data_IF_349162181960
#
_entry.id   IF_349162181960
#
_cell.length_a   1.000
_cell.length_b   1.000
_cell.length_c   1.000
_cell.angle_alpha   90.00
_cell.angle_beta   90.00
_cell.angle_gamma   90.00
#
_symmetry.space_group_name_H-M   'P 1'
#
loop_
_entity.id
_entity.type
_entity.pdbx_description
1 polymer ?
#
# COMPACT_ATOMS: atom_id res chain seq x y z
N UNK A 1 -9.35 3.97 3.04
CA UNK A 1 -8.55 5.19 2.39
C UNK A 1 -8.88 6.41 3.46
N UNK A 2 -7.51 6.93 4.22
CA UNK A 2 -7.77 8.30 4.70
C UNK A 2 -7.57 9.16 3.75
N UNK A 3 -8.27 10.31 3.75
CA UNK A 3 -8.37 11.52 2.93
C UNK A 3 -7.31 12.00 2.50
N UNK A 4 -6.27 12.05 3.52
CA UNK A 4 -4.99 12.34 4.04
C UNK A 4 -3.44 11.55 2.82
N UNK A 5 -3.40 10.41 2.76
CA UNK A 5 -2.96 9.59 1.77
C UNK A 5 -2.73 9.93 -0.01
N UNK A 6 -4.41 10.30 0.14
CA UNK A 6 -4.54 10.81 -1.68
C UNK A 6 -4.26 12.25 -1.56
N UNK A 7 -3.76 12.88 -0.68
CA UNK A 7 -3.54 14.18 -0.83
C UNK A 7 -2.36 14.13 -1.05
N UNK A 8 -1.23 13.37 -0.23
CA UNK A 8 0.12 13.48 -0.40
C UNK A 8 0.83 12.87 -1.66
N UNK A 9 -0.34 11.47 -2.54
CA UNK A 9 -0.12 11.52 -3.38
C UNK A 9 -0.24 12.34 -4.86
N UNK A 10 -1.41 12.84 -4.77
CA UNK A 10 -2.23 13.96 -5.27
C UNK A 10 -0.37 15.10 -5.61
N UNK A 11 0.17 15.57 -4.48
CA UNK A 11 1.08 16.42 -4.20
C UNK A 11 2.34 16.11 -5.27
N UNK A 12 3.06 14.80 -4.76
CA UNK A 12 3.85 13.85 -5.12
C UNK A 12 3.61 14.06 -7.05
N UNK A 13 2.33 13.68 -7.35
CA UNK A 13 2.15 13.27 -8.88
C UNK A 13 2.10 14.98 -9.60
N UNK A 14 1.77 16.18 -9.23
CA UNK A 14 1.81 17.24 -8.52
C UNK A 14 3.24 17.72 -9.27
N UNK A 15 4.23 17.46 -8.61
CA UNK A 15 5.88 17.55 -8.37
C UNK A 15 6.34 17.41 -9.41
N UNK A 16 5.71 15.85 -10.05
CA UNK A 16 6.20 15.26 -10.95
C UNK A 16 6.45 15.83 -12.12
N UNK A 17 4.95 15.93 -12.30
CA UNK A 17 4.60 16.45 -13.53
C UNK A 17 5.13 18.32 -14.15
N UNK A 18 5.48 19.23 -12.77
CA UNK A 18 6.18 20.19 -12.53
C UNK A 18 7.46 19.94 -13.49
N UNK A 19 8.16 19.41 -12.45
CA UNK A 19 9.39 18.49 -12.91
C UNK A 19 9.77 18.62 -14.31
N UNK A 20 8.89 17.64 -14.96
CA UNK A 20 8.79 17.10 -16.16
C UNK A 20 8.65 18.49 -16.96
N UNK A 21 7.77 19.09 -17.08
CA UNK A 21 7.52 20.20 -18.04
C UNK A 21 9.25 21.32 -17.88
N UNK A 22 9.78 21.76 -16.73
CA UNK A 22 11.13 21.69 -16.35
C UNK A 22 12.09 21.51 -17.16
N UNK A 23 12.12 20.39 -17.29
CA UNK A 23 13.13 19.71 -18.04
C UNK A 23 12.31 19.82 -19.28
N UNK A 24 11.14 19.62 -19.83
CA UNK A 24 11.07 19.90 -21.37
C UNK A 24 10.99 21.28 -22.13
N UNK A 25 11.06 22.35 -21.03
CA UNK A 25 11.38 23.94 -21.11
C UNK A 25 12.57 23.86 -21.54
N UNK A 26 13.95 23.40 -20.88
CA UNK A 26 15.28 23.41 -20.84
C UNK A 26 16.34 22.80 -21.55
N UNK A 27 15.70 21.13 -22.34
CA UNK A 27 15.79 21.05 -22.95
C UNK A 27 14.88 21.20 -24.67
N UNK A 28 13.91 21.95 -24.55
CA UNK A 28 13.12 22.01 -25.59
C UNK A 28 12.95 20.48 -26.59
N UNK A 29 12.90 20.20 -25.65
CA UNK A 29 12.26 18.27 -26.14
C UNK A 29 11.36 17.87 -25.51
N UNK A 30 10.50 16.99 -25.89
CA UNK A 30 9.20 16.45 -25.15
C UNK A 30 9.57 15.00 -24.82
N UNK A 31 9.24 14.69 -23.40
CA UNK A 31 10.10 13.57 -22.64
C UNK A 31 8.56 12.87 -22.54
N UNK A 32 8.46 12.12 -23.55
CA UNK A 32 7.01 10.90 -23.77
C UNK A 32 7.38 9.20 -23.02
N UNK A 33 8.23 9.46 -23.26
CA UNK A 33 8.67 8.15 -21.95
C UNK A 33 8.19 8.38 -20.85
N UNK A 34 8.85 9.71 -20.15
CA UNK A 34 8.65 10.14 -18.39
C UNK A 34 7.46 10.20 -18.60
N UNK A 35 6.50 10.96 -19.45
CA UNK A 35 4.50 11.39 -19.45
C UNK A 35 4.61 9.80 -18.85
N UNK A 36 4.63 8.88 -20.09
CA UNK A 36 4.32 7.73 -20.14
C UNK A 36 4.59 7.11 -18.32
N UNK A 37 5.65 7.38 -17.80
CA UNK A 37 5.88 6.28 -16.69
C UNK A 37 5.19 6.81 -15.47
N UNK A 38 5.14 8.47 -15.48
CA UNK A 38 4.71 9.17 -14.59
C UNK A 38 2.75 8.76 -14.58
N UNK A 39 2.62 8.69 -15.67
CA UNK A 39 0.62 8.64 -16.03
C UNK A 39 0.34 6.92 -15.45
N UNK A 40 1.82 5.41 -15.90
CA UNK A 40 1.12 4.49 -15.30
C UNK A 40 1.57 4.28 -13.27
N UNK A 41 2.59 4.94 -13.23
CA UNK A 41 2.53 5.12 -11.42
C UNK A 41 1.34 5.53 -11.30
N UNK A 42 0.86 6.80 -11.64
CA UNK A 42 -0.41 7.57 -11.40
C UNK A 42 -1.56 6.64 -11.13
N UNK A 43 -1.87 5.70 -11.71
CA UNK A 43 -2.57 4.62 -12.41
C UNK A 43 -2.38 3.66 -11.03
N UNK A 44 -1.16 3.26 -10.76
CA UNK A 44 -1.06 1.79 -10.28
C UNK A 44 -1.46 2.46 -8.74
N UNK A 45 -0.88 3.86 -8.05
CA UNK A 45 -1.31 4.22 -6.95
C UNK A 45 -2.69 4.61 -6.26
N UNK A 46 -2.96 4.66 -7.30
CA UNK A 46 -4.98 4.65 -7.91
C UNK A 46 -5.42 3.37 -7.56
N UNK A 47 -5.07 2.53 -7.90
CA UNK A 47 -5.60 1.06 -7.81
C UNK A 47 -5.97 0.65 -6.57
N UNK A 48 -7.57 0.80 -6.26
CA UNK A 48 -7.86 -0.13 -4.97
C UNK A 48 -8.94 -1.27 -5.73
N UNK A 49 -8.91 -1.84 -4.93
CA UNK A 49 -10.02 -3.02 -5.43
C UNK A 49 -11.53 -2.22 -5.53
N UNK A 50 -12.00 -2.42 -6.46
CA UNK A 50 -13.42 -2.35 -6.59
C UNK A 50 -14.67 -2.49 -5.78
N UNK A 51 -15.42 -1.61 -4.93
CA UNK A 51 -16.31 -2.68 -3.93
C UNK A 51 -17.32 -3.39 -4.90
N UNK A 52 -17.28 -5.06 -4.59
CA UNK A 52 -17.73 -6.02 -4.60
C UNK A 52 -19.36 -5.13 -4.56
N UNK A 53 -20.35 -4.67 -5.57
CA UNK A 53 -21.87 -4.08 -5.51
C UNK A 53 -22.82 -5.03 -5.77
N UNK A 54 -22.38 -6.86 -5.63
CA UNK A 54 -22.91 -7.60 -6.66
C UNK A 54 -23.30 -8.46 -4.78
N UNK A 55 -24.42 -8.62 -4.74
CA UNK A 55 -25.21 -9.59 -3.82
C UNK A 55 -24.74 -10.99 -4.69
N UNK A 56 -23.90 -11.93 -4.03
CA UNK A 56 -23.61 -12.77 -5.02
C UNK A 56 -25.16 -14.14 -4.10
N UNK A 57 -25.21 -14.51 -4.63
CA UNK A 57 -26.18 -16.35 -4.18
C UNK A 57 -25.03 -16.86 -3.67
N UNK A 58 -25.42 -18.02 -2.68
CA UNK A 58 -24.97 -19.01 -1.86
C UNK A 58 -23.71 -19.98 -2.93
N UNK A 59 -24.30 -19.87 -4.07
CA UNK A 59 -23.22 -20.99 -4.88
C UNK A 59 -22.17 -20.14 -6.10
N UNK A 60 -22.40 -19.06 -6.05
CA UNK A 60 -22.05 -17.52 -6.64
C UNK A 60 -20.47 -17.73 -5.30
N UNK A 61 -21.01 -17.70 -4.13
CA UNK A 61 -19.97 -17.54 -2.94
C UNK A 61 -18.99 -18.51 -2.88
N UNK A 62 -20.01 -19.75 -3.16
CA UNK A 62 -18.68 -20.83 -3.11
C UNK A 62 -17.81 -21.15 -3.86
N UNK A 63 -18.01 -20.53 -5.48
CA UNK A 63 -17.53 -20.59 -6.60
C UNK A 63 -15.98 -19.89 -6.32
N UNK A 64 -16.62 -18.66 -5.66
CA UNK A 64 -15.51 -17.48 -6.22
C UNK A 64 -14.65 -17.61 -4.17
N UNK A 65 -14.78 -18.40 -3.69
CA UNK A 65 -14.40 -19.50 -2.50
C UNK A 65 -13.11 -19.91 -2.63
N UNK A 66 -13.89 -21.26 -4.07
CA UNK A 66 -12.84 -21.97 -4.61
C UNK A 66 -11.89 -21.77 -5.24
N UNK A 67 -12.50 -20.49 -6.14
CA UNK A 67 -11.50 -19.77 -6.73
C UNK A 67 -10.23 -19.05 -6.11
N UNK A 68 -10.85 -18.80 -5.12
CA UNK A 68 -9.79 -17.87 -4.17
C UNK A 68 -9.07 -18.79 -3.26
N UNK A 69 -9.10 -19.86 -3.33
CA UNK A 69 -8.55 -20.84 -2.80
C UNK A 69 -7.23 -21.42 -3.65
N UNK A 70 -8.14 -21.76 -5.35
CA UNK A 70 -6.56 -22.14 -6.02
C UNK A 70 -5.78 -20.79 -6.10
N UNK A 71 -5.88 -19.54 -6.01
CA UNK A 71 -5.01 -18.18 -6.17
C UNK A 71 -4.05 -18.44 -4.77
N UNK A 72 -5.07 -19.05 -4.04
CA UNK A 72 -4.08 -18.85 -2.29
C UNK A 72 -2.94 -19.92 -2.78
N UNK A 73 -2.95 -21.13 -3.16
CA UNK A 73 -2.15 -22.34 -3.96
C UNK A 73 -1.43 -21.42 -4.63
N UNK A 74 -1.44 -20.68 -6.01
CA UNK A 74 -0.45 -20.03 -6.48
C UNK A 74 0.09 -19.65 -6.21
N UNK A 75 -0.53 -18.69 -5.19
CA UNK A 75 0.57 -17.58 -4.50
C UNK A 75 1.49 -18.23 -3.76
N UNK A 76 1.03 -19.32 -2.15
CA UNK A 76 2.11 -20.31 -1.79
C UNK A 76 3.10 -20.74 -2.41
N UNK A 77 2.61 -21.49 -3.70
CA UNK A 77 3.75 -21.80 -4.58
C UNK A 77 4.90 -20.76 -5.32
N UNK A 78 4.44 -19.62 -5.46
CA UNK A 78 5.63 -18.55 -5.73
C UNK A 78 6.21 -18.05 -4.73
N UNK A 79 5.51 -17.70 -3.40
CA UNK A 79 6.35 -17.12 -2.69
C UNK A 79 7.34 -18.61 -1.72
N UNK A 80 6.64 -19.80 -1.40
CA UNK A 80 8.04 -20.95 -1.34
C UNK A 80 8.82 -20.92 -2.09
N UNK A 81 8.69 -21.00 -3.51
CA UNK A 81 9.78 -20.68 -4.70
C UNK A 81 10.87 -19.73 -4.89
N UNK A 82 10.42 -18.40 -4.31
CA UNK A 82 10.94 -17.38 -4.31
C UNK A 82 12.28 -17.25 -2.40
N UNK A 83 11.21 -17.78 -1.67
CA UNK A 83 12.20 -17.76 -0.23
C UNK A 83 13.19 -19.13 -0.30
N UNK A 84 13.02 -19.87 -0.90
CA UNK A 84 13.93 -21.11 -1.48
C UNK A 84 15.57 -20.31 -2.13
N UNK A 85 14.96 -19.64 -2.94
CA UNK A 85 16.00 -18.71 -3.95
C UNK A 85 16.15 -17.88 -3.50
N UNK A 86 16.12 -17.19 -2.32
CA UNK A 86 16.58 -15.55 -1.69
C UNK A 86 15.94 -15.47 -0.48
N UNK A 87 17.20 -15.49 0.64
CA UNK A 87 17.20 -15.78 1.83
C UNK A 87 16.84 -13.99 2.19
N UNK A 88 17.32 -13.21 1.54
CA UNK A 88 16.80 -11.96 1.71
C UNK A 88 15.30 -11.63 1.70
N UNK A 89 14.55 -11.80 0.63
CA UNK A 89 13.29 -11.64 0.38
C UNK A 89 12.00 -12.80 1.30
N UNK A 90 13.09 -14.08 2.04
CA UNK A 90 12.19 -14.03 3.30
C UNK A 90 12.45 -13.49 4.31
N UNK A 91 13.22 -12.39 4.23
CA UNK A 91 13.54 -12.07 6.08
C UNK A 91 12.53 -10.95 5.42
N UNK A 92 12.47 -9.93 4.94
CA UNK A 92 11.44 -9.07 4.04
C UNK A 92 10.28 -9.44 4.28
N UNK A 93 9.83 -10.41 3.73
CA UNK A 93 8.31 -11.10 3.41
C UNK A 93 8.12 -11.43 5.47
N UNK A 94 9.08 -12.14 5.91
CA UNK A 94 8.38 -12.48 7.30
C UNK A 94 8.11 -10.98 8.27
N UNK A 95 9.19 -10.12 7.88
CA UNK A 95 9.17 -8.85 8.71
C UNK A 95 7.76 -7.92 8.00
N UNK A 96 7.16 -8.26 6.84
CA UNK A 96 6.38 -7.52 6.27
C UNK A 96 5.07 -8.18 7.48
N UNK A 97 5.18 -9.39 7.10
CA UNK A 97 3.55 -10.61 8.19
C UNK A 97 3.71 -9.51 8.97
N UNK A 98 4.90 -9.59 10.17
CA UNK A 98 4.81 -9.04 11.46
C UNK A 98 4.07 -8.13 11.29
N UNK A 99 4.08 -7.23 10.65
CA UNK A 99 3.26 -5.19 10.66
C UNK A 99 2.19 -5.92 10.05
N UNK A 100 1.72 -6.67 8.67
CA UNK A 100 0.18 -6.74 8.68
C UNK A 100 -0.41 -7.72 9.26
N UNK A 101 0.27 -8.89 9.49
CA UNK A 101 -0.80 -9.62 10.24
C UNK A 101 -2.00 -9.01 11.50
N UNK A 102 -0.92 -8.59 12.40
CA UNK A 102 -2.00 -7.97 13.13
C UNK A 102 -3.38 -6.94 12.60
N UNK A 103 -2.81 -6.36 11.45
CA UNK A 103 -4.07 -5.66 10.42
C UNK A 103 -5.21 -6.35 9.88
N UNK A 104 -4.52 -7.59 9.32
CA UNK A 104 -5.10 -8.03 8.62
C UNK A 104 -6.02 -9.17 9.07
N UNK A 105 -5.87 -9.57 10.49
CA UNK A 105 -6.43 -10.66 11.12
C UNK A 105 -7.57 -9.58 12.47
N UNK A 106 -7.23 -8.42 12.27
CA UNK A 106 -7.83 -7.86 13.46
C UNK A 106 -9.27 -7.90 13.25
N UNK A 107 -10.09 -8.01 14.52
CA UNK A 107 -11.55 -7.83 14.32
C UNK A 107 -12.43 -6.55 13.93
N UNK A 108 -13.31 -6.04 13.79
CA UNK A 108 -14.09 -4.84 13.84
C UNK A 108 -13.70 -3.93 14.31
N UNK A 109 -13.88 -4.30 16.15
CA UNK A 109 -13.58 -3.35 16.86
C UNK A 109 -12.04 -2.83 16.83
N UNK A 110 -11.06 -4.23 17.01
CA UNK A 110 -9.71 -3.72 16.85
C UNK A 110 -9.35 -2.97 15.69
N UNK A 111 -9.71 -3.05 14.80
CA UNK A 111 -9.70 -1.92 13.39
C UNK A 111 -9.99 -0.24 13.55
N UNK A 112 -10.81 -0.58 14.69
CA UNK A 112 -11.18 1.44 15.26
C UNK A 112 -10.15 1.93 15.89
N UNK A 113 -9.23 1.22 16.51
CA UNK A 113 -7.87 1.98 17.14
C UNK A 113 -7.11 2.01 16.33
N UNK A 114 -6.75 1.27 15.56
CA UNK A 114 -5.93 2.05 14.32
C UNK A 114 -6.38 3.27 13.36
N UNK A 115 -7.76 3.90 13.43
CA UNK A 115 -7.89 4.91 12.92
C UNK A 115 -8.04 6.23 14.15
N UNK A 116 -8.03 6.33 15.51
CA UNK A 116 -7.94 7.18 16.38
C UNK A 116 -6.70 7.50 16.34
N UNK A 117 -6.46 8.91 15.99
CA UNK A 117 -4.91 9.75 15.91
C UNK A 117 -4.34 9.25 17.35
N UNK A 118 -2.74 8.51 16.98
CA UNK A 118 -2.06 8.77 17.71
C UNK A 118 -2.12 9.88 19.24
N UNK A 119 -2.25 9.62 20.36
CA UNK A 119 -2.48 10.87 21.33
C UNK A 119 -0.85 10.90 20.71
N UNK A 120 -0.23 11.88 20.64
CA UNK A 120 1.11 12.59 20.74
C UNK A 120 1.59 12.72 22.00
N UNK A 121 2.44 11.48 21.63
CA UNK A 121 3.88 11.55 22.70
C UNK A 121 4.71 12.77 22.86
N UNK A 122 4.16 13.30 23.76
CA UNK A 122 4.52 14.58 24.08
C UNK A 122 5.38 14.01 25.28
N UNK A 123 6.67 14.09 24.98
CA UNK A 123 7.96 14.14 25.78
C UNK A 123 8.01 14.83 26.78
N UNK A 124 7.70 14.50 28.17
CA UNK A 124 7.77 14.32 29.30
C UNK A 124 9.39 14.21 29.28
N UNK A 125 9.95 15.57 28.89
CA UNK A 125 11.21 15.52 29.94
C UNK A 125 10.96 15.92 31.12
N UNK A 126 11.62 14.94 31.93
CA UNK A 126 10.84 15.47 33.70
C UNK A 126 12.57 16.12 33.91
N UNK A 127 12.77 17.11 33.55
CA UNK A 127 14.01 17.97 33.79
C UNK A 127 14.22 17.78 35.14
N UNK A 128 14.83 17.59 36.32
CA UNK A 128 15.44 17.23 37.52
C UNK A 128 16.29 17.43 38.19
N UNK A 129 16.37 18.86 38.00
CA UNK A 129 16.60 19.93 38.47
C UNK A 129 16.85 19.91 40.14
N UNK A 130 18.43 19.27 40.53
CA UNK A 130 18.71 19.10 41.91
C UNK A 130 19.70 19.96 41.86
N UNK A 131 19.65 21.24 42.80
CA UNK A 131 20.34 22.09 43.48
C UNK A 131 21.36 21.16 44.64
#
# INVERSE_FOLDING_TARGET
>A
MSAEEGKADAQLFQLLSNLLQQVESLTNQEEVELRSKIEALGLEVTKVPSKSSQNLDELEIARELDKLSAKLDDVNELISSTMATDPQVQSLLSGTADVWMPVITATADERRNFTAPTEDDSHETKQRSSN
#
